data_IF_069532496123
#
_entry.id   IF_069532496123
#
_cell.length_a   1.000
_cell.length_b   1.000
_cell.length_c   1.000
_cell.angle_alpha   90.00
_cell.angle_beta   90.00
_cell.angle_gamma   90.00
#
_symmetry.space_group_name_H-M   'P 1'
#
loop_
_entity.id
_entity.type
_entity.pdbx_description
1 polymer ?
#
# COMPACT_ATOMS: atom_id res chain seq x y z
N UNK A 1 8.21 -0.03 -6.49
CA UNK A 1 6.91 0.34 -6.66
C UNK A 1 6.83 0.32 -7.76
N UNK A 2 5.60 0.35 -7.37
CA UNK A 2 4.20 0.49 -8.93
C UNK A 2 4.31 2.04 -9.15
N UNK A 3 4.46 2.94 -10.57
CA UNK A 3 4.51 4.47 -10.72
C UNK A 3 3.04 4.53 -10.39
N UNK A 4 2.79 6.02 -9.93
CA UNK A 4 1.35 6.29 -9.53
C UNK A 4 1.27 7.73 -10.11
N UNK A 5 0.30 7.93 -10.86
CA UNK A 5 0.14 9.64 -11.31
C UNK A 5 -1.25 10.25 -10.80
N UNK A 6 -1.01 11.25 -9.86
CA UNK A 6 -1.85 12.07 -8.84
C UNK A 6 -2.33 13.08 -10.00
N UNK A 7 -3.69 12.77 -10.39
CA UNK A 7 -4.45 14.16 -10.97
C UNK A 7 -5.38 14.94 -10.17
N UNK A 8 -5.17 16.37 -10.14
CA UNK A 8 -6.01 17.46 -9.87
C UNK A 8 -6.00 18.96 -9.99
N UNK A 9 -5.33 19.29 -9.29
CA UNK A 9 -5.78 20.93 -9.56
C UNK A 9 -4.71 21.83 -8.17
N UNK A 10 -4.38 22.54 -8.33
CA UNK A 10 -3.07 23.73 -8.26
C UNK A 10 -1.93 23.28 -6.91
N UNK A 11 -1.52 22.17 -7.55
CA UNK A 11 0.30 21.50 -7.03
C UNK A 11 1.22 22.39 -7.25
N UNK A 12 0.88 23.41 -7.09
CA UNK A 12 2.29 24.78 -7.35
C UNK A 12 2.26 24.90 -8.38
N UNK A 13 3.41 26.03 -8.53
CA UNK A 13 4.10 26.11 -9.91
C UNK A 13 5.44 25.79 -10.51
N UNK A 14 6.11 25.16 -9.54
CA UNK A 14 7.26 24.45 -9.62
C UNK A 14 7.88 23.32 -8.81
N UNK A 15 8.89 22.37 -9.36
CA UNK A 15 9.09 20.87 -8.56
C UNK A 15 9.65 21.36 -7.16
N UNK A 16 9.24 22.34 -6.50
CA UNK A 16 9.33 22.58 -4.94
C UNK A 16 8.99 21.20 -4.22
N UNK A 17 9.78 21.00 -3.08
CA UNK A 17 9.90 19.55 -2.50
C UNK A 17 8.26 18.93 -2.34
N UNK A 18 7.85 18.56 -2.94
CA UNK A 18 6.28 17.87 -3.31
C UNK A 18 6.37 16.60 -2.08
N UNK A 19 5.80 16.22 -0.87
CA UNK A 19 5.84 15.16 -0.34
C UNK A 19 4.51 14.69 -0.94
N UNK A 20 4.32 13.30 -1.02
CA UNK A 20 3.38 12.10 -1.25
C UNK A 20 2.95 11.54 -0.41
N UNK A 21 1.79 11.05 -0.25
CA UNK A 21 1.76 9.56 0.84
C UNK A 21 0.43 8.84 0.31
N UNK A 22 0.88 7.38 0.87
CA UNK A 22 -0.07 6.61 0.38
C UNK A 22 -0.69 6.29 1.52
N UNK A 23 -1.88 6.35 2.30
CA UNK A 23 -2.47 5.84 3.45
C UNK A 23 -1.18 6.28 4.68
N UNK A 24 -0.58 5.59 5.17
CA UNK A 24 0.60 6.06 6.11
C UNK A 24 2.12 5.59 5.24
N UNK A 25 2.19 5.12 4.03
CA UNK A 25 3.26 4.92 3.30
C UNK A 25 3.62 5.88 2.64
N UNK A 26 4.81 6.80 2.76
CA UNK A 26 5.65 7.78 1.83
C UNK A 26 6.01 7.32 0.89
N UNK A 27 5.40 7.93 -0.38
CA UNK A 27 5.37 7.72 -1.75
C UNK A 27 7.10 7.70 -1.88
N UNK A 28 8.00 7.34 -3.09
CA UNK A 28 9.41 7.99 -3.30
C UNK A 28 9.10 9.18 -3.48
N UNK A 29 10.51 9.67 -4.49
CA UNK A 29 10.34 11.26 -4.62
C UNK A 29 9.59 11.11 -5.55
N UNK A 30 8.42 12.18 -5.22
CA UNK A 30 7.76 12.99 -6.08
C UNK A 30 8.11 14.02 -6.96
N UNK A 31 7.62 14.02 -8.18
CA UNK A 31 7.63 14.20 -9.43
C UNK A 31 6.51 14.99 -10.10
N UNK A 32 7.20 16.15 -9.85
CA UNK A 32 5.95 17.34 -9.95
C UNK A 32 5.76 17.40 -11.94
N UNK A 33 4.83 17.42 -12.63
CA UNK A 33 4.59 17.23 -13.54
C UNK A 33 3.59 18.77 -14.25
N UNK A 34 3.17 19.39 -13.64
CA UNK A 34 2.34 20.27 -14.01
C UNK A 34 1.24 20.73 -12.65
N UNK A 35 1.04 21.72 -12.99
CA UNK A 35 0.07 22.04 -11.63
C UNK A 35 -1.42 21.22 -11.14
N UNK A 36 -1.47 20.66 -12.51
CA UNK A 36 -2.68 19.26 -12.29
C UNK A 36 -2.19 17.95 -12.30
N UNK A 37 -0.63 17.75 -12.21
CA UNK A 37 -0.38 16.34 -12.36
C UNK A 37 1.11 16.18 -11.03
N UNK A 38 0.89 15.31 -10.35
CA UNK A 38 2.45 14.95 -10.33
C UNK A 38 2.45 13.43 -10.12
N UNK A 39 4.13 12.78 -10.15
CA UNK A 39 3.92 11.15 -10.62
C UNK A 39 4.90 10.56 -8.69
N UNK A 40 4.53 9.22 -8.58
CA UNK A 40 5.55 9.16 -7.19
C UNK A 40 5.83 7.66 -7.95
N UNK A 41 6.47 7.29 -6.91
CA UNK A 41 6.84 5.47 -7.11
C UNK A 41 6.32 5.37 -5.09
N UNK A 42 5.20 4.51 -5.36
CA UNK A 42 4.75 4.14 -4.63
C UNK A 42 5.64 2.93 -3.68
N UNK A 43 5.65 3.11 -2.54
CA UNK A 43 6.61 2.09 -1.81
C UNK A 43 5.63 0.82 -1.46
N UNK A 44 6.82 0.18 -0.87
CA UNK A 44 6.13 -1.34 -0.32
C UNK A 44 5.13 -0.56 1.09
N UNK A 45 3.72 -1.70 0.92
CA UNK A 45 3.01 -1.22 1.79
C UNK A 45 1.42 -2.61 1.77
N UNK A 46 0.70 -2.39 2.31
CA UNK A 46 -0.13 -3.40 2.31
C UNK A 46 -1.79 -2.03 2.89
N UNK A 47 -3.30 -3.04 2.91
CA UNK A 47 -4.06 -2.29 2.91
C UNK A 47 -4.98 -1.89 1.73
N UNK A 48 -6.32 -1.99 2.17
CA UNK A 48 -6.77 -1.50 0.36
C UNK A 48 -7.82 -0.24 1.54
N UNK A 49 -8.12 0.61 0.71
CA UNK A 49 -9.10 1.67 1.02
C UNK A 49 -8.03 3.03 1.20
N UNK A 50 -6.65 3.34 0.77
CA UNK A 50 -5.90 3.98 1.05
C UNK A 50 -6.02 5.44 0.97
N UNK A 51 -6.06 6.14 1.64
CA UNK A 51 -6.18 7.72 1.55
C UNK A 51 -5.04 8.31 0.90
N UNK A 52 -5.14 9.25 -0.26
CA UNK A 52 -3.95 9.85 -0.48
C UNK A 52 -3.38 11.69 -0.03
N UNK A 53 -2.59 12.03 0.48
CA UNK A 53 -1.81 12.80 0.49
C UNK A 53 -0.84 14.14 -0.09
N UNK A 54 -1.12 14.94 -0.38
CA UNK A 54 -0.19 15.65 -1.00
C UNK A 54 0.08 16.97 0.05
N UNK A 55 1.75 17.00 -0.32
CA UNK A 55 2.43 17.89 0.21
C UNK A 55 3.10 18.87 -0.09
N UNK A 56 3.31 20.25 -0.36
CA UNK A 56 4.37 20.70 -0.90
C UNK A 56 4.42 22.05 0.10
N UNK A 57 5.46 23.35 -0.04
CA UNK A 57 5.53 24.41 0.47
C UNK A 57 4.40 25.22 0.39
N UNK A 58 3.97 25.11 1.81
CA UNK A 58 3.17 25.72 1.91
C UNK A 58 1.44 25.61 1.82
N UNK A 59 1.44 24.23 1.29
CA UNK A 59 -0.15 23.46 1.04
C UNK A 59 0.07 22.20 1.58
N UNK A 60 -1.10 21.93 1.78
CA UNK A 60 -1.15 20.38 1.95
C UNK A 60 -2.69 19.88 1.50
N UNK A 61 -2.59 18.92 0.54
CA UNK A 61 -4.14 17.76 0.36
C UNK A 61 -4.32 16.83 0.85
N UNK A 62 -5.62 16.34 1.16
CA UNK A 62 -5.54 15.11 1.60
C UNK A 62 -6.86 14.92 0.51
N UNK A 63 -6.84 13.58 0.12
CA UNK A 63 -8.11 13.03 -0.73
C UNK A 63 -8.32 12.03 0.11
N UNK A 64 -10.18 12.41 0.43
CA UNK A 64 -10.89 11.53 1.39
C UNK A 64 -11.12 10.71 0.69
N UNK A 65 -12.04 10.07 -0.18
CA UNK A 65 -12.35 9.08 -0.95
C UNK A 65 -10.96 8.72 -1.21
N UNK A 66 -11.38 6.82 -1.22
CA UNK A 66 -9.96 5.94 -1.12
C UNK A 66 -9.71 5.32 -2.83
N UNK A 67 -8.70 6.14 -3.52
CA UNK A 67 -8.80 5.83 -4.40
C UNK A 67 -7.68 4.37 -4.88
N UNK A 68 -6.96 4.23 -3.31
CA UNK A 68 -5.88 3.38 -3.80
C UNK A 68 -5.84 1.97 -3.13
N UNK A 69 -5.19 1.42 -3.36
CA UNK A 69 -5.36 -0.15 -2.46
C UNK A 69 -4.13 -1.10 -3.08
N UNK A 70 -3.80 -1.72 -2.33
CA UNK A 70 -2.70 -2.61 -2.90
C UNK A 70 -3.52 -3.91 -2.91
N UNK A 71 -3.00 -4.98 -3.78
CA UNK A 71 -3.13 -6.23 -4.17
C UNK A 71 -3.53 -7.47 -3.14
N UNK A 72 -4.64 -7.79 -2.55
CA UNK A 72 -5.10 -8.58 -1.68
C UNK A 72 -4.24 -9.75 -1.25
N UNK A 73 -4.03 -10.26 -0.28
CA UNK A 73 -3.48 -11.80 -0.16
C UNK A 73 -4.33 -12.34 -0.89
N UNK A 74 -3.70 -13.45 -1.49
CA UNK A 74 -4.10 -14.64 -2.57
C UNK A 74 -3.62 -16.12 -1.74
N UNK A 75 -3.92 -17.04 -1.03
CA UNK A 75 -3.84 -18.22 -0.56
C UNK A 75 -4.06 -19.61 -1.72
N UNK A 76 -2.89 -20.20 -2.14
CA UNK A 76 -2.85 -21.20 -3.35
C UNK A 76 -2.55 -22.24 -2.57
N UNK A 77 -2.01 -22.59 -1.84
CA UNK A 77 -1.79 -24.00 -1.30
C UNK A 77 -1.73 -24.00 0.60
N UNK A 78 -1.33 -24.81 1.12
CA UNK A 78 -1.84 -25.38 2.44
C UNK A 78 -0.67 -26.28 2.75
N UNK A 79 0.20 -26.46 3.75
CA UNK A 79 0.72 -27.86 3.51
C UNK A 79 1.81 -28.11 4.96
N UNK A 80 1.82 -29.34 5.29
CA UNK A 80 1.06 -30.45 4.61
C UNK A 80 -1.03 -30.03 4.97
N UNK A 81 -1.77 -31.11 3.99
CA UNK A 81 -3.07 -30.40 4.41
C UNK A 81 -3.64 -31.38 5.12
N UNK A 82 -3.11 -32.32 6.03
CA UNK A 82 -3.94 -33.18 6.71
C UNK A 82 -2.92 -33.06 8.25
N UNK A 83 -3.83 -32.32 9.21
CA UNK A 83 -2.98 -32.25 10.47
C UNK A 83 -3.74 -32.51 12.21
N UNK A 84 -3.27 -33.17 12.88
CA UNK A 84 -3.68 -34.24 13.99
C UNK A 84 -4.36 -32.80 14.12
N UNK A 85 -6.03 -33.22 15.10
CA UNK A 85 -6.89 -32.51 15.82
C UNK A 85 -6.03 -31.77 17.21
N UNK A 86 -5.33 -32.23 17.46
CA UNK A 86 -4.63 -31.39 18.64
C UNK A 86 -3.45 -30.31 18.99
N UNK A 87 -3.67 -29.79 17.29
CA UNK A 87 -2.81 -28.42 17.16
C UNK A 87 -1.52 -28.21 18.21
N UNK A 88 -0.53 -29.31 16.68
CA UNK A 88 0.91 -28.91 17.24
C UNK A 88 1.69 -29.28 15.96
N UNK A 89 1.57 -29.02 14.92
CA UNK A 89 2.12 -29.11 13.99
C UNK A 89 2.05 -27.71 12.89
N UNK A 90 3.30 -27.23 12.81
CA UNK A 90 3.75 -26.32 11.62
C UNK A 90 3.28 -26.39 10.11
N UNK A 91 1.72 -25.22 10.29
CA UNK A 91 1.38 -25.13 9.00
C UNK A 91 2.07 -24.23 7.84
N UNK A 92 2.28 -24.24 6.67
CA UNK A 92 2.87 -23.60 5.50
C UNK A 92 1.90 -23.05 4.74
N UNK A 93 1.61 -22.08 4.58
CA UNK A 93 0.79 -21.64 3.68
C UNK A 93 1.54 -20.57 2.49
N UNK A 94 0.59 -20.97 0.96
CA UNK A 94 1.52 -20.96 0.36
C UNK A 94 0.50 -19.69 -0.87
N UNK A 95 0.97 -18.55 -1.33
CA UNK A 95 0.53 -18.15 -2.18
C UNK A 95 1.03 -16.44 -2.76
N UNK A 96 0.51 -15.59 -2.78
CA UNK A 96 1.30 -14.15 -2.78
C UNK A 96 0.62 -13.02 -2.42
N UNK A 97 1.23 -12.10 -1.95
CA UNK A 97 0.47 -10.24 -1.69
C UNK A 97 0.74 -10.50 0.31
N UNK A 98 1.12 -11.69 0.37
CA UNK A 98 0.89 -11.14 2.20
C UNK A 98 1.25 -9.97 2.93
N UNK A 99 1.98 -8.82 2.43
CA UNK A 99 2.52 -7.88 2.85
C UNK A 99 3.89 -7.98 2.48
N UNK A 100 4.77 -6.45 2.63
CA UNK A 100 5.63 -6.28 2.31
C UNK A 100 6.75 -6.52 3.63
N UNK A 101 6.21 -6.96 4.82
CA UNK A 101 7.19 -7.25 6.01
C UNK A 101 6.81 -8.25 6.17
N UNK A 102 7.64 -9.24 7.24
CA UNK A 102 7.34 -10.44 8.08
C UNK A 102 6.51 -10.04 9.08
N UNK A 103 6.67 -8.93 9.87
CA UNK A 103 6.62 -8.01 10.72
C UNK A 103 4.96 -7.36 10.92
N UNK A 104 4.43 -7.89 9.31
CA UNK A 104 3.20 -7.10 9.41
C UNK A 104 2.64 -8.80 9.74
N UNK A 105 1.11 -8.13 10.71
CA UNK A 105 0.46 -8.94 11.09
C UNK A 105 -0.87 -9.53 10.54
N UNK A 106 -0.34 -11.03 10.02
CA UNK A 106 -0.76 -11.91 9.41
C UNK A 106 -1.21 -12.88 10.45
N UNK A 107 -2.98 -12.84 10.21
CA UNK A 107 -3.70 -13.77 10.93
C UNK A 107 -3.80 -14.98 10.17
N UNK A 108 -3.83 -15.92 10.62
CA UNK A 108 -4.63 -17.34 9.67
C UNK A 108 -5.58 -18.25 10.82
N UNK A 109 -6.32 -17.72 10.57
CA UNK A 109 -7.29 -19.70 11.04
C UNK A 109 -8.01 -20.16 10.27
N UNK A 110 -7.38 -21.60 11.40
CA UNK A 110 -8.09 -22.61 10.46
C UNK A 110 -9.16 -23.33 11.44
N UNK A 111 -10.42 -22.64 10.86
CA UNK A 111 -11.68 -23.66 11.80
C UNK A 111 -12.61 -22.33 11.88
N UNK A 112 -13.03 -22.18 12.39
CA UNK A 112 -14.55 -21.10 13.18
C UNK A 112 -14.41 -20.50 14.40
#
# INVERSE_FOLDING_TARGET
GSRVTLLGLNFGVSAEALGVALGLSECGLAEWRSDTSVACTAAAGAGGHLRVAVAGAGFSSVHESTPVSYDSPNVTAIEPRNHPARGSVNVTVHGSNFGPSPADAVSVRIGD
#
